data_IF_162232869353
#
_entry.id   IF_162232869353
#
_cell.length_a   1.000
_cell.length_b   1.000
_cell.length_c   1.000
_cell.angle_alpha   90.00
_cell.angle_beta   90.00
_cell.angle_gamma   90.00
#
_symmetry.space_group_name_H-M   'P 1'
#
loop_
_entity.id
_entity.type
_entity.pdbx_description
1 polymer ?
#
# COMPACT_ATOMS: atom_id res chain seq x y z
N UNK A 1 6.83 -23.77 1.39
CA UNK A 1 7.35 -23.10 0.37
C UNK A 1 5.95 -21.97 -0.09
N UNK A 2 5.86 -20.78 0.12
CA UNK A 2 5.20 -20.08 -0.59
C UNK A 2 5.44 -20.13 -1.77
N UNK A 3 4.58 -20.42 -3.00
CA UNK A 3 5.26 -20.36 -4.50
C UNK A 3 5.10 -18.96 -4.89
N UNK A 4 6.11 -19.04 -5.68
CA UNK A 4 6.17 -17.16 -6.24
C UNK A 4 4.64 -17.53 -7.43
N UNK A 5 4.03 -17.82 -7.56
CA UNK A 5 3.27 -18.00 -8.58
C UNK A 5 1.94 -17.25 -9.07
N UNK A 6 2.02 -15.45 -8.67
CA UNK A 6 1.05 -14.72 -9.27
C UNK A 6 1.79 -13.71 -10.69
N UNK A 7 1.73 -14.77 -11.74
CA UNK A 7 1.88 -14.09 -12.84
C UNK A 7 1.90 -12.89 -13.52
N UNK A 8 1.43 -11.88 -12.50
CA UNK A 8 1.07 -10.63 -12.76
C UNK A 8 1.23 -9.87 -11.62
N UNK A 9 1.33 -10.48 -10.24
CA UNK A 9 1.19 -9.61 -9.13
C UNK A 9 2.14 -10.54 -8.22
N UNK A 10 3.74 -10.12 -8.23
CA UNK A 10 4.51 -10.76 -7.57
C UNK A 10 4.77 -10.25 -6.40
N UNK A 11 4.21 -10.59 -5.30
CA UNK A 11 3.65 -10.03 -4.12
C UNK A 11 4.96 -10.26 -3.05
N UNK A 12 5.45 -11.76 -3.42
CA UNK A 12 6.82 -11.53 -2.75
C UNK A 12 7.81 -10.61 -2.84
N UNK A 13 8.31 -10.00 -4.39
CA UNK A 13 8.92 -9.06 -4.79
C UNK A 13 8.20 -7.92 -4.40
N UNK A 14 7.62 -7.40 -4.05
CA UNK A 14 6.77 -6.41 -3.84
C UNK A 14 7.20 -6.07 -2.69
N UNK A 15 6.80 -7.00 -1.44
CA UNK A 15 7.07 -6.97 0.23
C UNK A 15 8.67 -7.05 0.07
N UNK A 16 9.40 -7.62 -1.11
CA UNK A 16 11.04 -7.14 -0.54
C UNK A 16 11.15 -5.81 -0.93
N UNK A 17 10.49 -4.68 -1.71
CA UNK A 17 10.87 -3.38 -1.63
C UNK A 17 10.52 -2.64 -0.72
N UNK A 18 9.05 -2.80 0.52
CA UNK A 18 8.94 -2.88 1.62
C UNK A 18 9.92 -2.31 2.91
N UNK A 19 10.71 -1.63 3.02
CA UNK A 19 11.67 -1.13 4.33
C UNK A 19 10.65 -0.62 5.39
N UNK A 20 10.17 -1.22 5.78
CA UNK A 20 9.39 -0.57 7.34
C UNK A 20 10.39 -0.33 8.38
N UNK A 21 9.49 0.43 8.85
CA UNK A 21 10.26 1.65 10.15
C UNK A 21 9.54 1.36 11.22
N UNK A 22 9.37 1.63 12.49
CA UNK A 22 8.50 1.98 13.21
C UNK A 22 7.65 3.59 12.99
N UNK A 23 6.66 3.60 13.13
CA UNK A 23 5.60 4.90 12.31
C UNK A 23 5.09 4.86 11.42
N UNK A 24 6.35 3.95 9.99
CA UNK A 24 5.64 3.76 9.22
C UNK A 24 3.95 3.27 8.59
N UNK A 25 3.73 3.95 7.62
CA UNK A 25 1.89 3.54 6.80
C UNK A 25 1.95 2.80 5.86
N UNK A 26 1.03 2.32 5.66
CA UNK A 26 0.30 1.25 4.41
C UNK A 26 -0.65 1.49 4.02
N UNK A 27 -0.57 1.78 2.91
CA UNK A 27 -2.07 2.07 2.40
C UNK A 27 -1.95 1.03 1.22
N UNK A 28 -3.56 0.38 1.21
CA UNK A 28 -3.84 -0.29 -0.08
C UNK A 28 -4.55 0.57 -1.07
N UNK A 29 -4.35 0.50 -2.63
CA UNK A 29 -4.79 1.45 -3.57
C UNK A 29 -5.86 0.14 -3.71
N UNK A 30 -6.12 -0.78 -3.96
CA UNK A 30 -7.32 -1.78 -3.90
C UNK A 30 -7.46 -2.44 -2.36
N UNK A 31 -8.42 -2.80 -1.91
CA UNK A 31 -8.66 -3.79 -0.79
C UNK A 31 -8.68 -5.42 -0.83
N UNK A 32 -8.71 -5.34 -2.50
CA UNK A 32 -8.24 -7.23 -2.73
C UNK A 32 -6.88 -7.44 -2.60
N UNK A 33 -6.32 -6.71 -3.02
CA UNK A 33 -4.50 -6.97 -2.60
C UNK A 33 -4.23 -6.68 -1.54
N UNK A 34 -5.02 -6.69 -0.37
CA UNK A 34 -4.51 -6.98 0.98
C UNK A 34 -4.53 -8.12 1.39
N UNK A 35 -5.71 -9.36 0.90
CA UNK A 35 -5.63 -10.42 1.37
C UNK A 35 -4.26 -11.12 0.60
N UNK A 36 -3.70 -10.71 -0.74
CA UNK A 36 -2.68 -11.29 -1.22
C UNK A 36 -1.06 -10.72 0.30
N UNK A 37 -1.39 -9.77 0.78
CA UNK A 37 -0.26 -9.16 1.33
C UNK A 37 -0.14 -9.79 2.90
N UNK A 38 -1.49 -10.41 3.67
CA UNK A 38 -1.95 -10.52 4.52
C UNK A 38 -1.27 -11.90 4.33
N UNK A 39 -1.38 -13.10 3.36
CA UNK A 39 -1.08 -14.68 3.09
C UNK A 39 0.21 -14.23 2.94
N UNK A 40 0.93 -13.54 2.05
CA UNK A 40 2.52 -13.39 2.17
C UNK A 40 3.15 -13.01 3.67
N UNK A 41 2.82 -11.85 4.09
CA UNK A 41 3.10 -11.57 5.49
C UNK A 41 3.89 -12.55 6.14
N UNK A 42 3.41 -13.44 6.65
CA UNK A 42 3.49 -14.52 7.64
C UNK A 42 4.06 -13.95 8.88
N UNK A 43 5.07 -13.97 9.46
CA UNK A 43 5.98 -13.38 10.77
C UNK A 43 6.48 -11.79 10.01
N UNK A 44 6.60 -11.67 8.70
CA UNK A 44 7.07 -10.18 8.20
C UNK A 44 6.68 -9.04 9.23
N UNK A 45 7.33 -8.23 9.63
CA UNK A 45 7.02 -6.73 9.87
C UNK A 45 6.53 -6.24 8.75
N UNK A 46 5.28 -5.96 8.28
CA UNK A 46 4.52 -4.72 7.49
C UNK A 46 4.71 -3.41 8.17
N UNK A 47 4.76 -2.58 7.65
CA UNK A 47 3.76 -0.81 8.44
C UNK A 47 3.09 -1.21 8.47
N UNK A 48 1.95 -0.20 9.49
CA UNK A 48 0.86 -0.33 9.99
C UNK A 48 -0.61 -0.11 8.82
N UNK A 49 -0.99 -0.76 8.54
CA UNK A 49 -2.42 -0.71 7.45
C UNK A 49 -3.50 0.28 8.58
N UNK A 50 -3.46 1.35 7.81
CA UNK A 50 -3.84 2.43 8.76
C UNK A 50 -5.12 2.76 8.28
N UNK A 51 -5.85 2.68 7.37
CA UNK A 51 -6.92 2.48 6.85
C UNK A 51 -7.58 0.99 7.47
N UNK A 52 -7.33 -0.20 7.65
CA UNK A 52 -7.84 -0.88 8.10
C UNK A 52 -8.43 -1.34 9.24
N UNK A 53 -9.58 -0.96 9.43
CA UNK A 53 -10.68 -1.09 10.40
C UNK A 53 -10.97 -1.95 11.42
N UNK A 54 -11.04 -3.25 9.95
CA UNK A 54 -11.13 -4.58 10.65
C UNK A 54 -10.53 -5.52 9.69
N UNK A 55 -10.19 -6.66 10.59
CA UNK A 55 -9.30 -7.75 10.09
C UNK A 55 -10.44 -8.70 9.21
N UNK A 56 -11.59 -8.08 9.48
CA UNK A 56 -13.06 -9.64 8.76
C UNK A 56 -13.38 -8.94 7.87
N UNK A 57 -13.56 -9.59 6.31
CA UNK A 57 -13.78 -8.87 5.44
C UNK A 57 -15.36 -8.50 5.36
N UNK A 58 -16.25 -7.53 4.65
CA UNK A 58 -17.32 -7.44 4.67
C UNK A 58 -18.09 -8.68 4.38
N UNK A 59 -19.52 -8.66 5.39
CA UNK A 59 -20.17 -9.59 4.65
C UNK A 59 -20.69 -9.46 3.22
N UNK A 60 -21.02 -8.77 2.58
CA UNK A 60 -21.49 -8.52 1.74
C UNK A 60 -20.26 -8.60 0.17
N UNK A 61 -19.34 -8.26 -0.10
CA UNK A 61 -18.07 -9.29 -0.62
C UNK A 61 -16.56 -9.45 -0.12
N UNK A 62 -15.55 -9.00 -0.81
CA UNK A 62 -14.17 -9.24 -0.88
C UNK A 62 -13.71 -7.68 0.23
N UNK A 63 -14.21 -7.17 0.35
CA UNK A 63 -13.66 -5.73 0.84
C UNK A 63 -13.52 -5.84 1.87
N UNK A 64 -12.61 -4.99 2.47
CA UNK A 64 -12.44 -4.21 4.37
C UNK A 64 -12.86 -3.26 3.81
N UNK A 65 -13.69 -2.87 5.17
CA UNK A 65 -14.34 -1.79 5.80
C UNK A 65 -12.90 -0.61 5.99
N UNK A 66 -12.46 0.29 5.50
CA UNK A 66 -11.15 1.38 5.25
C UNK A 66 -12.06 2.34 6.28
N UNK A 67 -11.21 3.32 6.65
CA UNK A 67 -11.21 4.66 7.12
C UNK A 67 -11.34 5.11 5.62
N UNK A 68 -12.29 6.42 5.72
CA UNK A 68 -12.65 7.15 4.80
C UNK A 68 -11.61 8.73 4.86
N UNK A 69 -11.26 8.58 5.62
CA UNK A 69 -10.20 9.58 5.96
C UNK A 69 -8.46 9.33 5.80
N UNK A 70 -8.26 9.31 4.66
CA UNK A 70 -6.91 8.97 4.63
C UNK A 70 -5.95 10.48 5.27
N UNK A 71 -6.52 11.46 4.97
CA UNK A 71 -5.52 12.30 5.62
C UNK A 71 -5.27 12.70 6.96
N UNK A 72 -6.69 11.92 7.53
CA UNK A 72 -6.40 12.11 9.63
C UNK A 72 -5.29 10.72 9.65
N UNK A 73 -5.87 9.48 9.14
CA UNK A 73 -4.99 8.10 9.07
C UNK A 73 -3.66 8.85 8.75
N UNK A 74 -3.51 9.71 8.31
CA UNK A 74 -1.31 9.77 7.94
C UNK A 74 -1.56 10.86 8.92
N UNK A 75 -2.43 11.80 9.89
CA UNK A 75 -1.80 12.84 10.63
C UNK A 75 -0.63 11.79 11.20
N UNK A 76 0.93 12.97 11.56
CA UNK A 76 1.93 12.41 12.65
C UNK A 76 2.49 11.65 11.98
N UNK A 77 2.35 11.10 10.60
CA UNK A 77 3.14 9.82 9.86
C UNK A 77 4.40 10.61 8.94
N UNK A 78 5.36 10.24 9.00
CA UNK A 78 6.61 10.90 8.14
C UNK A 78 6.63 10.07 6.84
N UNK A 79 6.43 8.84 6.65
CA UNK A 79 6.74 7.83 5.77
C UNK A 79 5.35 6.88 5.55
N UNK A 80 4.81 6.98 3.84
CA UNK A 80 3.65 6.38 3.61
C UNK A 80 4.19 5.06 2.34
N UNK A 81 4.12 3.87 2.86
CA UNK A 81 4.09 2.79 1.47
C UNK A 81 2.35 2.81 1.15
N UNK A 82 2.38 3.19 -0.39
CA UNK A 82 1.38 2.57 -1.20
C UNK A 82 1.57 1.65 -2.19
N UNK A 83 0.23 0.65 -1.79
CA UNK A 83 0.87 -0.79 -2.77
C UNK A 83 -0.63 -0.43 -3.79
N UNK A 84 -0.63 -0.76 -5.00
CA UNK A 84 -1.53 -0.85 -6.27
C UNK A 84 -1.49 -2.07 -6.78
N UNK A 85 -2.55 -2.45 -7.51
CA UNK A 85 -2.45 -2.69 -8.69
C UNK A 85 -2.19 -1.88 -10.51
N UNK A 86 -1.54 -2.27 -11.11
CA UNK A 86 -1.50 -1.35 -12.47
C UNK A 86 0.30 -0.59 -12.44
N UNK A 87 0.30 -0.27 -13.45
CA UNK A 87 1.64 0.46 -13.80
C UNK A 87 1.57 1.78 -13.11
N UNK A 88 2.83 2.29 -12.95
CA UNK A 88 3.54 3.83 -12.09
C UNK A 88 2.56 4.70 -11.85
N UNK A 89 1.68 4.93 -13.59
CA UNK A 89 0.68 5.95 -14.01
C UNK A 89 -0.09 5.73 -13.21
N UNK A 90 -0.96 4.57 -13.51
CA UNK A 90 -2.10 4.36 -12.83
C UNK A 90 -2.21 4.52 -11.51
N UNK A 91 -1.41 3.98 -10.96
CA UNK A 91 -1.19 3.95 -9.58
C UNK A 91 -1.50 5.27 -8.93
N UNK A 92 -0.78 6.58 -9.70
CA UNK A 92 -0.55 8.12 -9.49
C UNK A 92 -2.24 8.65 -9.58
N UNK A 93 -2.83 7.91 -10.11
CA UNK A 93 -4.36 8.44 -10.31
C UNK A 93 -5.36 7.82 -9.24
N UNK A 94 -4.94 6.96 -8.18
CA UNK A 94 -5.64 6.37 -7.49
C UNK A 94 -6.04 7.34 -5.99
N UNK A 95 -7.04 7.24 -5.87
CA UNK A 95 -7.83 8.49 -5.11
C UNK A 95 -6.98 8.27 -3.56
N UNK A 96 -6.23 7.31 -2.97
CA UNK A 96 -5.15 7.13 -2.21
C UNK A 96 -3.88 7.88 -2.48
N UNK A 97 -3.41 7.67 -3.48
CA UNK A 97 -2.30 8.35 -4.01
C UNK A 97 -2.20 9.94 -3.95
N UNK A 98 -3.84 10.52 -4.54
CA UNK A 98 -4.25 11.83 -4.31
C UNK A 98 -4.41 12.83 -3.26
N UNK A 99 -5.12 11.49 -2.26
CA UNK A 99 -5.20 11.93 -0.57
C UNK A 99 -3.86 12.17 0.09
N UNK A 100 -2.72 11.21 -0.18
CA UNK A 100 -1.61 11.19 0.18
C UNK A 100 -0.73 12.48 -0.09
N UNK A 101 -0.88 12.92 -1.29
CA UNK A 101 -0.42 13.81 -1.73
C UNK A 101 -0.93 15.20 -1.36
N UNK A 102 -2.19 15.32 -0.91
CA UNK A 102 -2.96 16.19 -0.53
C UNK A 102 -2.57 16.63 0.85
N UNK A 103 -2.00 15.41 1.91
CA UNK A 103 -1.84 15.42 2.75
C UNK A 103 -0.43 16.38 2.97
N UNK A 104 0.35 16.33 1.83
CA UNK A 104 1.83 16.68 2.17
C UNK A 104 2.72 15.90 1.79
N UNK A 105 2.19 14.48 1.34
CA UNK A 105 3.26 13.74 0.52
C UNK A 105 3.69 14.00 -0.48
N UNK A 106 5.24 13.27 -1.14
CA UNK A 106 5.35 13.39 -2.13
C UNK A 106 6.21 11.64 -2.09
N UNK A 107 6.55 11.11 -3.56
CA UNK A 107 6.92 10.39 -3.69
C UNK A 107 8.57 10.38 -3.76
N UNK A 108 9.08 9.31 -3.00
CA UNK A 108 10.53 9.19 -2.84
C UNK A 108 11.12 7.79 -3.55
N UNK A 109 10.63 7.11 -3.90
CA UNK A 109 10.61 5.34 -4.32
C UNK A 109 9.12 5.27 -4.66
N UNK A 110 9.40 4.62 -6.43
CA UNK A 110 8.51 3.77 -6.68
C UNK A 110 9.04 2.58 -7.42
N UNK A 111 8.53 1.79 -7.41
CA UNK A 111 9.09 0.02 -7.53
C UNK A 111 7.92 -0.32 -7.88
N UNK A 112 8.17 -1.38 -9.81
CA UNK A 112 6.72 -1.95 -10.53
C UNK A 112 7.52 -3.23 -11.13
N UNK A 113 6.49 -4.03 -10.85
CA UNK A 113 7.06 -5.54 -11.03
C UNK A 113 6.77 -5.32 -12.40
N UNK A 114 7.53 -5.45 -13.42
CA UNK A 114 7.89 -5.43 -14.83
C UNK A 114 7.11 -5.83 -15.37
N UNK A 115 5.83 -7.16 -14.98
CA UNK A 115 4.74 -7.50 -15.57
C UNK A 115 3.72 -7.05 -15.54
N UNK A 116 2.36 -7.05 -16.78
CA UNK A 116 1.30 -5.91 -17.14
C UNK A 116 0.09 -7.02 -16.67
N UNK A 117 -1.00 -6.36 -15.41
CA UNK A 117 -0.78 -5.49 -15.10
C UNK A 117 0.14 -4.92 -13.79
N UNK A 118 0.65 -5.86 -12.96
CA UNK A 118 1.47 -5.80 -12.10
C UNK A 118 1.34 -5.43 -10.87
N UNK A 119 2.10 -5.10 -9.96
CA UNK A 119 2.17 -4.89 -8.65
C UNK A 119 2.98 -3.22 -8.35
N UNK A 120 2.46 -2.17 -8.18
CA UNK A 120 3.39 -0.78 -7.83
C UNK A 120 3.08 -0.41 -6.27
N UNK A 121 4.62 -0.45 -6.07
CA UNK A 121 5.18 -0.35 -4.40
C UNK A 121 5.63 1.26 -4.48
N UNK A 122 5.02 2.20 -3.81
CA UNK A 122 5.43 3.44 -3.40
C UNK A 122 5.83 4.23 -2.62
N UNK A 123 6.69 4.50 -2.44
CA UNK A 123 7.09 5.15 -1.21
C UNK A 123 7.02 6.44 -1.09
N UNK A 124 6.28 7.25 -0.65
CA UNK A 124 5.83 8.54 -0.07
C UNK A 124 6.74 9.28 1.01
N UNK A 125 7.12 10.42 1.41
CA UNK A 125 7.50 10.85 2.52
C UNK A 125 6.82 12.31 2.46
N UNK A 126 6.84 12.81 4.04
CA UNK A 126 5.99 14.22 4.07
C UNK A 126 7.57 15.65 3.67
N UNK A 127 6.58 15.93 3.16
CA UNK A 127 7.66 17.56 2.57
C UNK A 127 8.07 18.31 4.06
N UNK A 128 9.04 18.23 4.06
CA UNK A 128 9.61 18.88 5.41
C UNK A 128 9.42 20.66 4.80
N UNK A 129 8.46 21.41 5.41
CA UNK A 129 8.59 22.55 5.38
C UNK A 129 10.06 23.30 5.84
N UNK A 130 10.32 23.65 4.40
CA UNK A 130 11.63 24.50 5.36
C UNK A 130 10.94 25.63 5.17
#
# INVERSE_FOLDING_TARGET
VREPNGRFEDVPQAMDHITARPGDALLFGQSTIRASFDYYAGERPLPADVLRRSRTPERTGFSYRDEPDVAAALKGRQRVWIISRGTKEQAKRLPVHRAASKAGFTPRQVWHSAELPGITVALLVRRVSR
#
